data_IF_704594447631
#
_entry.id   IF_704594447631
#
_cell.length_a   1.000
_cell.length_b   1.000
_cell.length_c   1.000
_cell.angle_alpha   90.00
_cell.angle_beta   90.00
_cell.angle_gamma   90.00
#
_symmetry.space_group_name_H-M   'P 1'
#
loop_
_entity.id
_entity.type
_entity.pdbx_description
1 polymer ?
#
# COMPACT_ATOMS: atom_id res chain seq x y z
N UNK A 1 -1.55 17.75 18.54
CA UNK A 1 -2.15 16.82 17.64
C UNK A 1 -3.38 16.02 18.39
N UNK A 2 -4.27 14.95 16.86
CA UNK A 2 -5.23 14.70 17.52
C UNK A 2 -4.48 13.20 18.00
N UNK A 3 -5.19 13.35 19.60
CA UNK A 3 -5.26 11.84 19.87
C UNK A 3 -5.84 9.96 19.35
N UNK A 4 -6.70 10.42 18.55
CA UNK A 4 -7.45 9.59 17.91
C UNK A 4 -6.71 8.40 16.47
N UNK A 5 -7.27 7.93 16.31
CA UNK A 5 -6.57 6.76 15.35
C UNK A 5 -6.79 7.56 13.51
N UNK A 6 -5.91 7.43 12.68
CA UNK A 6 -6.48 8.18 11.43
C UNK A 6 -5.73 7.21 10.56
N UNK A 7 -6.34 7.16 9.16
CA UNK A 7 -5.95 6.01 7.95
C UNK A 7 -6.05 7.36 6.78
N UNK A 8 -5.24 7.09 5.79
CA UNK A 8 -5.27 7.08 4.82
C UNK A 8 -6.08 6.28 3.40
N UNK A 9 -7.06 6.94 3.01
CA UNK A 9 -7.23 6.07 1.73
C UNK A 9 -7.56 6.93 0.84
N UNK A 10 -6.60 6.05 -0.87
CA UNK A 10 -6.96 6.95 -2.27
C UNK A 10 -6.17 6.10 -3.09
N UNK A 11 -6.16 6.32 -3.96
CA UNK A 11 -6.31 5.63 -4.89
C UNK A 11 -4.17 6.39 -5.19
N UNK A 12 -3.66 4.88 -4.54
CA UNK A 12 -2.06 5.52 -3.95
C UNK A 12 -1.41 4.93 -5.47
N UNK A 13 -2.18 4.28 -6.86
CA UNK A 13 -1.51 3.17 -7.86
C UNK A 13 0.02 2.66 -7.64
N UNK A 14 0.00 2.07 -6.63
CA UNK A 14 1.08 1.33 -6.33
C UNK A 14 0.46 -0.07 -5.87
N UNK A 15 0.94 -0.95 -5.13
CA UNK A 15 0.73 -2.14 -4.75
C UNK A 15 1.73 -2.76 -3.37
N UNK A 16 1.07 -3.22 -2.87
CA UNK A 16 1.58 -3.48 -1.42
C UNK A 16 2.38 -4.85 -1.29
N UNK A 17 1.40 -5.91 -2.24
CA UNK A 17 2.44 -7.03 -2.27
C UNK A 17 1.46 -7.47 -4.04
N UNK A 18 2.39 -8.57 -4.57
CA UNK A 18 2.31 -8.65 -6.11
C UNK A 18 0.95 -9.59 -6.60
N UNK A 19 0.51 -10.07 -5.10
CA UNK A 19 -0.62 -10.46 -4.87
C UNK A 19 -1.90 -9.89 -5.11
N UNK A 20 -1.97 -8.94 -5.18
CA UNK A 20 -3.37 -7.56 -4.93
C UNK A 20 -3.36 -7.26 -6.31
N UNK A 21 -1.85 -7.81 -7.35
CA UNK A 21 -2.17 -7.36 -8.64
C UNK A 21 -3.04 -8.83 -9.49
N UNK A 22 -4.54 -8.12 -9.91
CA UNK A 22 -5.00 -8.77 -11.09
C UNK A 22 -4.85 -8.26 -12.05
N UNK A 23 -4.54 -9.72 -13.14
CA UNK A 23 -4.27 -9.46 -14.65
C UNK A 23 -2.93 -10.16 -14.70
N UNK A 24 -2.94 -10.37 -16.30
CA UNK A 24 -1.42 -11.32 -15.92
C UNK A 24 -0.34 -11.07 -16.19
N UNK A 25 -0.22 -9.68 -16.39
CA UNK A 25 1.05 -8.75 -16.28
C UNK A 25 1.42 -8.58 -14.51
N UNK A 26 2.42 -8.79 -13.90
CA UNK A 26 3.15 -8.41 -12.70
C UNK A 26 3.08 -6.68 -12.93
N UNK A 27 3.36 -6.17 -11.71
CA UNK A 27 3.81 -5.49 -11.15
C UNK A 27 5.16 -4.80 -11.24
N UNK A 28 5.66 -3.94 -11.76
CA UNK A 28 7.33 -3.58 -11.30
C UNK A 28 7.87 -3.69 -10.53
N UNK A 29 9.06 -4.61 -9.56
CA UNK A 29 8.97 -5.00 -8.08
C UNK A 29 9.62 -3.66 -7.76
N UNK A 30 10.11 -2.52 -8.37
CA UNK A 30 10.63 -1.81 -8.07
C UNK A 30 9.67 -0.76 -7.81
N UNK A 31 8.52 0.14 -8.41
CA UNK A 31 7.27 0.34 -7.48
C UNK A 31 7.17 -0.16 -6.31
N UNK A 32 6.56 -1.68 -6.13
CA UNK A 32 6.56 -2.45 -4.99
C UNK A 32 6.93 -2.10 -3.82
N UNK A 33 8.46 -2.22 -4.28
CA UNK A 33 9.61 -2.16 -2.83
C UNK A 33 9.82 -0.55 -2.40
N UNK A 34 9.75 0.93 -3.45
CA UNK A 34 9.40 1.64 -3.07
C UNK A 34 8.15 2.38 -2.22
N UNK A 35 6.76 1.83 -2.60
CA UNK A 35 5.87 1.69 -1.99
C UNK A 35 5.56 1.37 -0.41
N UNK A 36 6.44 0.06 -0.10
CA UNK A 36 6.51 -0.58 0.69
C UNK A 36 7.79 0.53 1.78
N UNK A 37 8.81 0.85 1.70
CA UNK A 37 10.19 1.69 2.27
C UNK A 37 9.11 3.33 2.58
N UNK A 38 8.18 3.75 1.73
CA UNK A 38 7.30 4.77 1.80
C UNK A 38 6.25 4.14 3.42
N UNK A 39 5.40 3.52 3.22
CA UNK A 39 4.58 2.75 4.30
C UNK A 39 5.05 2.51 5.36
N UNK A 40 6.52 2.07 5.48
CA UNK A 40 7.19 1.26 6.25
C UNK A 40 7.73 2.99 7.53
N UNK A 41 8.22 3.82 6.56
CA UNK A 41 9.14 4.99 6.87
C UNK A 41 7.90 5.79 7.66
N UNK A 42 6.56 5.70 7.35
CA UNK A 42 5.27 6.30 7.91
C UNK A 42 4.70 5.73 9.53
N UNK A 43 5.53 4.51 9.44
CA UNK A 43 5.16 3.71 10.79
C UNK A 43 3.10 2.95 10.32
N UNK A 44 3.23 3.17 9.16
CA UNK A 44 1.39 2.79 8.34
C UNK A 44 1.68 1.39 8.44
N UNK A 45 0.38 0.81 8.62
CA UNK A 45 -0.12 -0.74 8.35
C UNK A 45 -1.15 -0.50 7.56
N UNK A 46 -0.91 -1.67 6.61
CA UNK A 46 -2.15 -2.27 5.56
C UNK A 46 -3.60 -2.13 6.34
N UNK A 47 -4.75 -1.70 5.62
CA UNK A 47 -5.61 -2.55 6.05
C UNK A 47 -6.31 -3.23 4.84
N UNK A 48 -7.10 -4.49 5.45
CA UNK A 48 -7.13 -5.15 4.44
C UNK A 48 -8.72 -5.25 4.02
N UNK A 49 -8.94 -4.21 2.99
CA UNK A 49 -10.40 -4.56 2.45
C UNK A 49 -10.67 -5.83 1.71
N UNK A 50 -11.90 -6.15 1.68
CA UNK A 50 -12.58 -7.70 1.22
C UNK A 50 -13.64 -6.63 0.21
N UNK A 51 -14.03 -6.93 -1.10
CA UNK A 51 -15.30 -6.35 -1.63
C UNK A 51 -15.66 -7.13 -2.72
#
# INVERSE_FOLDING_TARGET
MSDLPWCIVGDFNDLLAQEDKKGNRPHPNWLCNGFRSAVCDCDLTDIHLEG
#
